data_IF_428859936747
#
_entry.id   IF_428859936747
#
_cell.length_a   1.000
_cell.length_b   1.000
_cell.length_c   1.000
_cell.angle_alpha   90.00
_cell.angle_beta   90.00
_cell.angle_gamma   90.00
#
_symmetry.space_group_name_H-M   'P 1'
#
loop_
_entity.id
_entity.type
_entity.pdbx_description
1 polymer ?
#
# COMPACT_ATOMS: atom_id res chain seq x y z
N UNK A 1 17.62 -0.43 -14.82
CA UNK A 1 16.35 -0.26 -15.20
C UNK A 1 15.04 -1.15 -14.23
N UNK A 2 15.71 -1.76 -13.25
CA UNK A 2 14.97 -2.52 -12.59
C UNK A 2 13.94 -1.77 -11.04
N UNK A 3 14.82 -0.74 -10.93
CA UNK A 3 13.75 -0.15 -9.70
C UNK A 3 12.59 0.49 -10.28
N UNK A 4 12.90 0.74 -11.32
CA UNK A 4 11.51 1.57 -12.16
C UNK A 4 10.59 0.91 -11.84
N UNK A 5 10.52 -0.47 -12.90
CA UNK A 5 9.44 -1.42 -13.46
C UNK A 5 9.18 -1.75 -11.66
N UNK A 6 9.87 -2.04 -10.58
CA UNK A 6 9.63 -2.50 -9.20
C UNK A 6 8.64 -1.49 -8.34
N UNK A 7 8.75 -0.28 -8.50
CA UNK A 7 8.29 0.45 -7.97
C UNK A 7 6.43 0.69 -8.49
N UNK A 8 6.80 1.13 -9.65
CA UNK A 8 5.41 0.85 -10.51
C UNK A 8 4.56 -0.57 -10.09
N UNK A 9 4.68 -1.74 -10.24
CA UNK A 9 4.54 -2.56 -9.84
C UNK A 9 3.91 -2.80 -8.73
N UNK A 10 4.84 -2.39 -7.19
CA UNK A 10 4.43 -2.24 -5.93
C UNK A 10 3.40 -1.10 -6.08
N UNK A 11 3.12 0.19 -6.47
CA UNK A 11 2.12 1.18 -6.65
C UNK A 11 1.25 0.74 -7.21
N UNK A 12 0.92 -0.07 -8.41
CA UNK A 12 -0.30 -0.73 -9.00
C UNK A 12 -0.76 -1.91 -8.43
N UNK A 13 0.17 -2.47 -7.47
CA UNK A 13 -0.54 -3.66 -7.00
C UNK A 13 -1.32 -3.19 -5.40
N UNK A 14 -0.63 -2.03 -4.76
CA UNK A 14 -1.05 -1.15 -3.71
C UNK A 14 -2.10 -0.53 -4.11
N UNK A 15 -2.62 -0.19 -5.67
CA UNK A 15 -4.05 0.72 -5.60
C UNK A 15 -4.93 -0.62 -5.92
N UNK A 16 -4.33 -1.61 -6.42
CA UNK A 16 -5.15 -3.28 -6.46
C UNK A 16 -6.13 -3.28 -4.85
N UNK A 17 -5.06 -3.58 -4.21
CA UNK A 17 -4.96 -3.68 -2.55
C UNK A 17 -5.97 -3.00 -2.48
N UNK A 18 -6.32 -1.77 -2.11
CA UNK A 18 -7.27 -0.61 -1.89
C UNK A 18 -8.62 -1.00 -2.28
N UNK A 19 -8.80 -0.80 -3.55
CA UNK A 19 -9.85 -0.55 -4.81
C UNK A 19 -10.59 -2.15 -4.88
N UNK A 20 -9.62 -3.61 -4.37
CA UNK A 20 -10.50 -4.59 -4.49
C UNK A 20 -11.68 -4.82 -3.37
N UNK A 21 -11.41 -4.49 -2.16
CA UNK A 21 -12.81 -4.53 -1.51
C UNK A 21 -13.78 -3.15 -1.80
N UNK A 22 -13.32 -2.67 -2.39
CA UNK A 22 -15.06 -1.71 -3.87
C UNK A 22 -15.19 -2.28 -4.51
N UNK A 23 -14.36 -2.97 -5.15
CA UNK A 23 -14.79 -3.50 -6.74
C UNK A 23 -15.80 -4.40 -6.21
N UNK A 24 -15.58 -5.73 -5.24
CA UNK A 24 -16.16 -6.55 -4.91
C UNK A 24 -17.44 -6.77 -4.60
N UNK A 25 -17.82 -5.24 -3.38
CA UNK A 25 -19.12 -5.09 -3.12
C UNK A 25 -19.65 -4.08 -4.25
N UNK A 26 -19.20 -3.55 -5.39
CA UNK A 26 -19.58 -2.53 -6.46
C UNK A 26 -20.40 -4.12 -7.45
N UNK A 27 -19.38 -5.31 -7.70
CA UNK A 27 -19.56 -6.44 -8.57
C UNK A 27 -20.67 -7.15 -7.94
N UNK A 28 -20.94 -7.74 -6.44
CA UNK A 28 -21.71 -8.25 -6.00
C UNK A 28 -23.25 -7.49 -5.55
N UNK A 29 -23.01 -6.34 -5.87
CA UNK A 29 -24.07 -5.32 -5.95
C UNK A 29 -24.61 -5.45 -7.05
N UNK A 30 -24.45 -5.44 -8.36
CA UNK A 30 -24.44 -5.66 -9.41
C UNK A 30 -25.33 -6.90 -10.15
N UNK A 31 -24.41 -8.18 -9.36
CA UNK A 31 -25.69 -8.76 -9.27
C UNK A 31 -26.41 -9.50 -8.25
N UNK A 32 -26.76 -8.42 -7.73
CA UNK A 32 -27.94 -8.85 -6.83
C UNK A 32 -27.72 -9.99 -5.44
N UNK A 33 -26.27 -10.03 -5.19
CA UNK A 33 -25.73 -11.15 -4.40
C UNK A 33 -25.18 -10.53 -3.13
N UNK A 34 -24.41 -11.26 -2.38
CA UNK A 34 -24.23 -10.78 -0.85
C UNK A 34 -22.86 -11.16 -1.47
N UNK A 35 -21.49 -10.44 -1.50
CA UNK A 35 -20.06 -10.86 -1.23
C UNK A 35 -19.46 -11.88 -0.65
N UNK A 36 -18.41 -12.93 -1.32
CA UNK A 36 -18.72 -13.72 -0.12
C UNK A 36 -17.32 -13.45 0.86
N UNK A 37 -17.58 -12.70 1.84
CA UNK A 37 -16.78 -12.10 2.87
C UNK A 37 -15.43 -12.55 3.50
N UNK A 38 -15.53 -13.97 3.42
CA UNK A 38 -14.21 -14.62 3.91
C UNK A 38 -12.89 -14.61 2.96
N UNK A 39 -13.59 -15.15 1.97
CA UNK A 39 -12.43 -15.08 0.81
C UNK A 39 -12.00 -13.96 0.41
N UNK A 40 -12.94 -12.65 0.48
CA UNK A 40 -12.38 -11.25 -0.21
C UNK A 40 -11.13 -10.80 1.21
N UNK A 41 -11.78 -11.01 2.44
CA UNK A 41 -10.89 -11.13 3.78
C UNK A 41 -9.86 -11.59 3.35
N UNK A 42 -9.54 -12.88 2.62
CA UNK A 42 -8.15 -13.40 2.73
C UNK A 42 -7.28 -12.82 1.62
N UNK A 43 -7.80 -12.87 0.65
CA UNK A 43 -7.53 -11.84 -0.94
C UNK A 43 -6.39 -10.75 -0.32
N UNK A 44 -7.16 -10.15 0.26
CA UNK A 44 -7.15 -8.95 0.92
C UNK A 44 -5.26 -8.68 1.69
N UNK A 45 -5.84 -9.93 2.49
CA UNK A 45 -4.59 -10.14 3.64
C UNK A 45 -3.41 -10.76 2.55
N UNK A 46 -4.00 -11.52 1.47
CA UNK A 46 -2.59 -12.30 0.47
C UNK A 46 -2.00 -10.88 -0.45
N UNK A 47 -2.67 -10.08 -0.52
CA UNK A 47 -2.10 -9.13 -1.29
C UNK A 47 -1.29 -8.25 -0.59
N UNK A 48 -1.91 -7.77 0.56
CA UNK A 48 -1.46 -6.90 1.90
C UNK A 48 -0.05 -7.47 1.71
N UNK A 49 0.21 -8.83 1.72
CA UNK A 49 1.47 -8.93 2.05
C UNK A 49 2.58 -9.25 1.32
N UNK A 50 1.82 -9.23 -0.05
CA UNK A 50 2.77 -9.26 -1.46
C UNK A 50 3.14 -8.08 -2.12
N UNK A 51 2.45 -7.10 -1.11
CA UNK A 51 2.66 -5.37 -1.73
C UNK A 51 3.92 -4.76 -0.47
N UNK A 52 3.62 -5.40 0.85
CA UNK A 52 4.71 -5.49 1.69
C UNK A 52 6.24 -5.86 1.16
N UNK A 53 6.00 -6.90 0.96
CA UNK A 53 7.62 -8.07 0.16
C UNK A 53 7.42 -6.93 -0.96
N UNK A 54 7.12 -6.87 -2.12
CA UNK A 54 7.56 -6.25 -2.96
C UNK A 54 8.16 -4.34 -2.60
N UNK A 55 7.46 -3.92 -1.52
CA UNK A 55 7.70 -2.51 -1.47
C UNK A 55 9.13 -2.46 -0.16
N UNK A 56 9.15 -3.40 -0.01
CA UNK A 56 10.69 -3.85 0.74
C UNK A 56 11.79 -4.28 -0.20
N UNK A 57 11.57 -4.97 -0.78
CA UNK A 57 12.56 -5.89 -2.13
C UNK A 57 12.78 -4.40 -2.99
N UNK A 58 11.82 -3.37 -3.31
CA UNK A 58 12.00 -2.13 -4.11
C UNK A 58 12.82 -1.04 -3.28
N UNK A 59 12.84 -0.81 -1.69
CA UNK A 59 13.44 0.13 -1.10
C UNK A 59 14.84 -1.02 -0.72
N UNK A 60 15.22 -2.15 -0.52
CA UNK A 60 16.77 -2.67 -0.57
C UNK A 60 17.55 -2.66 -1.76
N UNK A 61 16.56 -2.94 -2.78
CA UNK A 61 17.09 -2.83 -4.14
C UNK A 61 17.44 -1.13 -4.51
N UNK A 62 16.64 -0.10 -4.23
CA UNK A 62 16.83 1.36 -4.30
C UNK A 62 17.91 1.51 -3.21
N UNK A 63 18.03 1.33 -1.56
CA UNK A 63 19.27 1.61 -0.94
C UNK A 63 20.61 0.81 -1.82
N UNK A 64 20.99 0.18 -2.41
CA UNK A 64 22.21 -0.62 -3.38
C UNK A 64 22.83 0.29 -3.23
N UNK A 65 22.65 1.13 -4.84
CA UNK A 65 23.66 1.94 -5.19
C UNK A 65 23.89 3.39 -4.01
N UNK A 66 22.96 3.78 -2.89
CA UNK A 66 22.88 5.17 -2.43
C UNK A 66 23.70 5.12 -1.21
N UNK A 67 24.27 4.05 -0.79
CA UNK A 67 25.41 3.46 0.73
C UNK A 67 26.49 4.30 0.15
N UNK A 68 26.59 4.84 -1.21
CA UNK A 68 27.92 5.17 -1.93
C UNK A 68 28.24 6.98 -1.88
N UNK A 69 26.94 7.67 -1.52
CA UNK A 69 27.23 9.31 -1.62
C UNK A 69 25.93 10.21 -1.58
N UNK A 70 24.74 9.57 -1.33
CA UNK A 70 23.61 10.63 -1.41
C UNK A 70 22.75 10.82 -0.20
N UNK A 71 22.84 11.87 0.79
CA UNK A 71 22.29 12.06 1.94
C UNK A 71 20.78 12.57 1.36
N UNK A 72 20.06 11.96 2.58
CA UNK A 72 18.13 12.07 2.46
C UNK A 72 17.78 13.00 1.53
N UNK A 73 17.54 12.29 0.20
CA UNK A 73 16.61 12.96 -0.81
C UNK A 73 15.43 12.88 0.16
N UNK A 74 14.21 14.11 0.01
CA UNK A 74 12.89 14.09 0.36
C UNK A 74 12.12 12.51 -0.20
N UNK A 75 12.81 12.49 -1.26
CA UNK A 75 11.46 11.20 -1.79
C UNK A 75 12.41 9.89 -1.09
N UNK A 76 13.25 9.49 -0.26
CA UNK A 76 13.58 8.55 0.24
C UNK A 76 13.06 8.73 1.72
N UNK A 77 12.93 9.45 2.15
CA UNK A 77 11.85 9.98 3.31
C UNK A 77 10.75 9.55 3.38
N UNK A 78 9.87 9.61 2.75
CA UNK A 78 8.88 9.98 2.17
C UNK A 78 8.73 8.38 1.86
N UNK A 79 9.25 7.62 0.91
CA UNK A 79 9.10 6.10 0.58
C UNK A 79 9.37 5.21 1.97
N UNK A 80 10.10 5.35 3.00
CA UNK A 80 10.26 4.73 4.53
C UNK A 80 9.32 5.44 5.19
N UNK A 81 8.89 6.39 5.23
CA UNK A 81 6.98 6.41 5.97
C UNK A 81 6.32 5.79 5.79
N UNK A 82 6.55 6.18 4.28
CA UNK A 82 5.31 5.39 3.23
C UNK A 82 5.13 3.42 3.68
N UNK A 83 6.21 3.21 3.90
CA UNK A 83 6.88 1.55 4.21
C UNK A 83 6.28 1.14 5.04
N UNK A 84 6.68 2.25 6.49
CA UNK A 84 6.32 1.91 7.70
C UNK A 84 4.96 1.95 7.63
N UNK A 85 4.54 3.03 7.45
CA UNK A 85 3.06 3.03 7.32
C UNK A 85 2.12 1.47 6.28
N UNK A 86 2.66 0.52 6.08
CA UNK A 86 2.16 -0.24 5.19
C UNK A 86 2.25 -1.32 6.21
N UNK A 87 3.40 -1.26 6.68
CA UNK A 87 3.58 -2.60 7.81
C UNK A 87 2.95 -2.52 9.31
N UNK A 88 2.30 -1.08 9.68
CA UNK A 88 1.66 -0.67 10.34
C UNK A 88 0.03 -0.89 10.17
N UNK A 89 -0.06 -1.46 8.67
CA UNK A 89 -1.56 -1.14 8.57
C UNK A 89 -1.64 -2.05 7.92
N UNK A 90 -0.39 -3.54 7.69
CA UNK A 90 -0.69 -4.77 7.34
C UNK A 90 -1.13 -5.56 8.70
N UNK A 91 -0.32 -5.32 9.87
CA UNK A 91 -0.57 -5.46 11.46
C UNK A 91 -2.53 -5.28 11.97
N UNK A 92 -2.42 -3.97 11.43
CA UNK A 92 -3.83 -3.32 11.58
C UNK A 92 -4.90 -4.32 11.44
N UNK A 93 -4.82 -4.70 9.59
CA UNK A 93 -5.18 -5.66 8.43
C UNK A 93 -5.53 -7.54 9.80
N UNK A 94 -4.43 -7.74 10.21
CA UNK A 94 -4.40 -9.02 11.14
C UNK A 94 -5.45 -8.82 12.31
N UNK A 95 -5.02 -7.71 13.49
CA UNK A 95 -5.59 -7.37 14.49
C UNK A 95 -7.55 -7.26 14.09
N UNK A 96 -7.83 -6.59 12.96
CA UNK A 96 -9.30 -6.85 12.40
C UNK A 96 -9.97 -8.07 12.53
N UNK A 97 -9.20 -8.97 11.78
CA UNK A 97 -9.45 -9.98 10.95
C UNK A 97 -9.73 -11.15 12.76
N UNK A 98 -8.67 -10.65 13.77
CA UNK A 98 -8.64 -11.74 14.94
C UNK A 98 -9.90 -11.21 16.22
N UNK A 99 -9.86 -10.25 16.21
CA UNK A 99 -10.87 -9.33 16.94
C UNK A 99 -12.35 -9.37 16.76
N UNK A 100 -13.05 -9.18 18.10
CA UNK A 100 -14.73 -9.89 18.07
C UNK A 100 -15.15 -8.10 16.80
N UNK A 101 -16.92 -8.41 17.24
CA UNK A 101 -17.43 -7.64 16.02
C UNK A 101 -17.25 -6.06 17.09
N UNK A 102 -17.48 -6.07 18.12
CA UNK A 102 -18.31 -5.01 18.74
C UNK A 102 -17.36 -3.74 19.34
N UNK A 103 -15.79 -3.66 18.56
CA UNK A 103 -15.09 -2.81 18.92
C UNK A 103 -14.72 -2.17 17.38
N UNK A 104 -15.14 -2.91 16.29
CA UNK A 104 -14.13 -2.45 15.13
C UNK A 104 -14.66 -1.40 14.72
N UNK A 105 -15.56 -0.45 15.34
CA UNK A 105 -16.20 0.32 13.91
C UNK A 105 -14.67 1.84 13.65
N UNK A 106 -14.36 1.95 14.91
CA UNK A 106 -12.81 2.96 14.87
C UNK A 106 -11.65 2.70 14.07
N UNK A 107 -11.35 0.98 14.41
CA UNK A 107 -10.15 0.42 13.98
C UNK A 107 -10.45 0.63 12.34
N UNK A 108 -11.59 -0.23 11.97
CA UNK A 108 -11.40 -0.15 10.37
C UNK A 108 -11.61 1.55 9.51
N UNK A 109 -12.22 2.59 10.37
CA UNK A 109 -11.59 3.41 9.92
C UNK A 109 -10.24 4.41 9.66
N UNK A 110 -9.55 3.57 11.09
CA UNK A 110 -7.92 4.10 11.07
C UNK A 110 -7.39 3.40 10.05
N UNK A 111 -7.89 2.04 9.95
CA UNK A 111 -7.45 1.09 8.88
C UNK A 111 -7.47 1.75 7.44
N UNK A 112 -8.62 1.85 6.57
CA UNK A 112 -8.60 2.90 5.83
C UNK A 112 -8.21 4.47 5.51
N UNK A 113 -8.18 4.85 6.18
CA UNK A 113 -7.95 6.09 6.36
C UNK A 113 -6.06 5.94 5.91
N UNK A 114 -5.85 5.29 7.19
CA UNK A 114 -4.27 5.39 7.15
C UNK A 114 -3.87 4.61 5.37
N UNK A 115 -4.89 3.62 4.91
CA UNK A 115 -4.52 3.23 3.25
C UNK A 115 -4.51 4.12 2.66
N UNK A 116 -5.39 5.28 2.76
CA UNK A 116 -5.39 6.62 2.04
C UNK A 116 -4.25 7.49 1.87
N UNK A 117 -3.96 7.91 3.21
CA UNK A 117 -2.58 7.81 3.63
C UNK A 117 -1.59 7.24 2.74
N UNK A 118 -1.15 6.43 2.50
CA UNK A 118 -0.26 5.62 2.03
C UNK A 118 -0.07 5.68 0.51
N UNK A 119 -1.61 6.16 0.13
CA UNK A 119 -1.30 6.01 -1.28
C UNK A 119 -1.19 7.44 -1.80
N UNK A 120 -1.48 8.56 -1.04
CA UNK A 120 -1.14 10.05 -1.16
C UNK A 120 0.65 9.82 -1.05
N UNK A 121 1.17 8.93 0.05
CA UNK A 121 2.82 8.93 0.73
C UNK A 121 3.29 8.79 -1.29
N UNK A 122 2.91 7.60 -1.67
CA UNK A 122 3.35 6.65 -2.68
C UNK A 122 3.38 7.73 -3.90
N UNK A 123 1.86 8.49 -3.88
CA UNK A 123 1.91 9.33 -5.14
C UNK A 123 2.76 10.95 -5.19
N UNK A 124 2.99 11.43 -3.80
CA UNK A 124 4.06 12.43 -3.51
C UNK A 124 5.12 11.61 -3.93
N UNK A 125 5.72 10.86 -3.78
CA UNK A 125 7.01 9.91 -3.62
C UNK A 125 7.70 9.93 -4.98
N UNK A 126 6.49 9.58 -5.48
CA UNK A 126 6.40 9.39 -7.42
C UNK A 126 6.44 10.98 -8.02
N UNK A 127 6.15 11.80 -7.78
CA UNK A 127 5.97 13.19 -8.27
C UNK A 127 7.05 13.77 -8.13
N UNK A 128 7.93 13.64 -6.91
CA UNK A 128 9.39 14.17 -6.21
C UNK A 128 10.33 13.46 -7.13
N UNK A 129 9.97 12.16 -7.77
CA UNK A 129 11.48 11.71 -8.73
C UNK A 129 10.74 11.31 -10.24
N UNK A 130 9.97 11.86 -10.56
CA UNK A 130 9.42 12.65 -12.05
C UNK A 130 9.96 13.28 -12.47
N UNK A 131 10.60 12.90 -13.60
CA UNK A 131 11.29 13.79 -14.47
C UNK A 131 10.71 15.29 -14.98
N UNK A 132 9.14 14.77 -14.65
CA UNK A 132 8.35 15.73 -15.38
C UNK A 132 8.36 17.21 -13.98
N UNK A 133 8.63 17.21 -12.74
CA UNK A 133 9.12 18.38 -11.48
C UNK A 133 10.35 18.65 -11.72
N UNK A 134 11.48 17.78 -12.31
CA UNK A 134 13.04 18.06 -12.13
C UNK A 134 13.40 19.09 -12.90
N UNK A 135 12.10 19.70 -13.65
CA UNK A 135 12.63 20.52 -15.53
C UNK A 135 12.13 21.29 -15.07
N UNK A 136 12.42 22.74 -14.01
CA UNK A 136 12.15 24.11 -13.86
C UNK A 136 12.95 24.56 -12.95
#
# INVERSE_FOLDING_TARGET
MTTSTTGWAAAILAAMTICLPYLVRILAKAKGGHPPRDELIRSHLVIGFVVLALSSAHMLASMTPTIIGSAASPGIAVATAALVFVIIQVGFGLRLNASKPDGKRNSRRLHIVGMLAIVVAVAIHIAINSPLLSRS
#
